data_IF_987062365840
#
_entry.id   IF_987062365840
#
_cell.length_a   1.000
_cell.length_b   1.000
_cell.length_c   1.000
_cell.angle_alpha   90.00
_cell.angle_beta   90.00
_cell.angle_gamma   90.00
#
_symmetry.space_group_name_H-M   'P 1'
#
loop_
_entity.id
_entity.type
_entity.pdbx_description
1 polymer ?
#
# COMPACT_ATOMS: atom_id res chain seq x y z
N UNK A 1 9.07 21.30 13.75
CA UNK A 1 8.25 19.74 14.00
C UNK A 1 9.45 19.15 13.84
N UNK A 2 9.41 18.06 14.28
CA UNK A 2 10.32 16.67 14.02
C UNK A 2 10.37 16.06 13.25
N UNK A 3 10.71 16.15 12.15
CA UNK A 3 10.97 14.42 11.02
C UNK A 3 10.70 13.28 11.72
N UNK A 4 10.00 12.64 11.51
CA UNK A 4 10.24 11.45 12.32
C UNK A 4 10.24 9.87 10.81
N UNK A 5 11.26 10.49 10.24
CA UNK A 5 11.84 9.08 9.19
C UNK A 5 12.78 8.35 9.76
N UNK A 6 12.32 7.09 10.35
CA UNK A 6 12.96 6.46 11.29
C UNK A 6 14.29 6.13 9.86
N UNK A 7 14.46 5.78 9.47
CA UNK A 7 15.60 4.96 8.56
C UNK A 7 16.10 5.88 7.30
N UNK A 8 16.24 7.19 7.94
CA UNK A 8 16.80 8.43 7.88
C UNK A 8 16.23 8.72 5.43
N UNK A 9 15.49 8.05 5.38
CA UNK A 9 14.57 8.50 4.17
C UNK A 9 14.22 9.91 3.48
N UNK A 10 14.72 10.06 2.61
CA UNK A 10 14.11 11.76 2.70
C UNK A 10 13.36 11.51 1.16
N UNK A 11 12.36 12.38 1.44
CA UNK A 11 10.88 12.47 0.68
C UNK A 11 11.62 13.08 -1.14
N UNK A 12 11.45 12.67 -1.72
CA UNK A 12 11.51 13.39 -3.30
C UNK A 12 10.71 13.34 -4.10
N UNK A 13 10.87 14.53 -5.09
CA UNK A 13 9.64 14.71 -5.54
C UNK A 13 9.97 14.49 -6.55
N UNK A 14 9.38 13.91 -8.05
CA UNK A 14 9.12 13.83 -9.04
C UNK A 14 8.10 13.88 -10.11
N UNK A 15 8.30 14.64 -11.10
CA UNK A 15 7.00 14.63 -11.78
C UNK A 15 5.80 14.96 -11.25
N UNK A 16 5.86 16.17 -10.24
CA UNK A 16 4.74 16.43 -9.25
C UNK A 16 4.42 15.61 -7.99
N UNK A 17 5.00 14.66 -7.96
CA UNK A 17 4.88 13.55 -6.99
C UNK A 17 5.83 13.68 -5.95
N UNK A 18 5.67 13.58 -4.44
CA UNK A 18 6.60 13.47 -3.49
C UNK A 18 6.31 11.96 -3.36
N UNK A 19 7.52 11.25 -3.30
CA UNK A 19 8.34 9.75 -2.87
C UNK A 19 8.89 10.06 -1.26
N UNK A 20 9.26 8.44 -0.89
CA UNK A 20 9.45 8.71 0.34
C UNK A 20 10.99 8.57 0.09
N UNK A 21 11.93 8.09 -1.03
CA UNK A 21 12.74 7.74 -1.40
C UNK A 21 13.00 7.90 -2.00
N UNK A 22 15.15 8.28 -2.74
CA UNK A 22 14.92 8.33 -3.81
C UNK A 22 15.26 6.87 -4.87
N UNK A 23 15.01 5.52 -4.10
CA UNK A 23 14.52 4.59 -4.89
C UNK A 23 13.12 4.26 -5.23
N UNK A 24 12.61 4.97 -4.45
CA UNK A 24 10.83 5.10 -4.95
C UNK A 24 10.83 5.84 -6.31
N UNK A 25 11.22 7.52 -5.55
CA UNK A 25 11.61 8.07 -7.10
C UNK A 25 12.03 7.65 -8.49
N UNK A 26 12.97 6.74 -8.40
CA UNK A 26 13.60 6.50 -9.42
C UNK A 26 12.97 5.04 -9.62
N UNK A 27 12.44 4.25 -9.34
CA UNK A 27 11.14 3.19 -9.74
C UNK A 27 10.35 3.63 -10.60
N UNK A 28 9.43 4.90 -9.79
CA UNK A 28 8.60 5.40 -10.72
C UNK A 28 9.29 6.04 -11.82
N UNK A 29 9.76 6.47 -12.09
CA UNK A 29 10.72 7.22 -13.54
C UNK A 29 10.62 5.85 -14.41
N UNK A 30 11.15 4.92 -13.95
CA UNK A 30 11.37 3.85 -14.78
C UNK A 30 9.81 2.97 -14.81
N UNK A 31 9.02 2.84 -14.47
CA UNK A 31 7.94 2.52 -14.73
C UNK A 31 6.86 3.36 -15.58
N UNK A 32 7.23 4.97 -14.86
CA UNK A 32 6.80 5.71 -16.82
C UNK A 32 6.99 5.20 -17.91
N UNK A 33 8.44 4.86 -18.08
CA UNK A 33 9.04 5.03 -19.41
C UNK A 33 8.76 3.37 -19.98
N UNK A 34 8.49 2.82 -19.13
CA UNK A 34 7.95 1.33 -19.65
C UNK A 34 6.37 1.41 -19.77
N UNK A 35 5.64 1.91 -18.93
CA UNK A 35 4.19 2.66 -19.35
C UNK A 35 4.50 3.26 -20.51
N UNK A 36 4.83 4.01 -21.07
CA UNK A 36 4.85 4.83 -22.54
C UNK A 36 5.40 4.06 -23.24
N UNK A 37 6.21 2.81 -23.42
CA UNK A 37 6.61 1.87 -23.94
C UNK A 37 5.67 1.29 -24.44
N UNK A 38 4.50 1.20 -23.48
CA UNK A 38 3.50 -0.31 -23.85
C UNK A 38 4.02 -1.51 -23.35
N UNK A 39 4.73 -1.39 -22.25
CA UNK A 39 5.20 -2.54 -21.44
C UNK A 39 4.43 -3.06 -20.35
N UNK A 40 3.82 -2.13 -19.76
CA UNK A 40 3.45 -1.79 -18.83
C UNK A 40 2.09 -1.53 -18.36
N UNK A 41 0.75 -1.54 -17.73
CA UNK A 41 -0.31 -0.53 -18.04
C UNK A 41 -0.89 -0.38 -16.33
N UNK A 42 -1.79 0.39 -16.44
CA UNK A 42 -2.47 1.14 -15.04
C UNK A 42 -1.13 1.12 -13.68
N UNK A 43 -0.38 1.87 -13.94
CA UNK A 43 0.21 1.99 -13.08
C UNK A 43 -0.41 2.57 -12.26
N UNK A 44 -0.32 2.19 -11.33
CA UNK A 44 -0.92 3.11 -9.61
C UNK A 44 0.19 3.21 -8.47
N UNK A 45 0.06 4.36 -7.72
CA UNK A 45 1.08 4.76 -6.49
C UNK A 45 0.44 4.42 -5.80
N UNK A 46 1.23 3.97 -4.40
CA UNK A 46 0.78 3.95 -2.65
C UNK A 46 -1.64 2.99 -2.55
N UNK A 47 -1.23 2.14 -3.37
CA UNK A 47 -2.65 1.58 -3.07
C UNK A 47 -2.74 0.86 -1.81
N UNK A 48 -3.79 1.04 -1.48
CA UNK A 48 -4.19 0.49 0.10
C UNK A 48 -4.77 -1.03 -0.37
N UNK A 49 -3.98 -2.02 0.62
CA UNK A 49 -4.84 -3.34 0.80
C UNK A 49 -5.40 -3.24 2.15
N UNK A 50 -6.31 -3.63 2.54
CA UNK A 50 -6.66 -3.57 3.72
C UNK A 50 -6.55 -5.31 4.44
N UNK A 51 -5.85 -5.97 5.07
CA UNK A 51 -5.01 -6.93 5.78
C UNK A 51 -6.37 -7.55 6.93
N UNK A 52 -6.59 -6.78 7.52
CA UNK A 52 -7.40 -6.99 8.94
C UNK A 52 -8.38 -5.87 8.80
N UNK A 53 -9.76 -6.11 9.04
CA UNK A 53 -10.62 -5.40 8.40
C UNK A 53 -10.87 -4.58 9.57
N UNK A 54 -11.70 -3.74 10.26
CA UNK A 54 -12.00 -2.79 11.60
C UNK A 54 -13.00 -4.05 12.13
N UNK A 55 -12.54 -4.27 13.47
CA UNK A 55 -13.12 -5.09 14.22
C UNK A 55 -14.39 -4.38 15.08
N UNK A 56 -15.41 -4.67 15.58
CA UNK A 56 -16.92 -3.40 16.17
C UNK A 56 -17.64 -4.09 17.07
N UNK A 57 -17.92 -3.54 18.04
CA UNK A 57 -18.95 -4.16 18.92
C UNK A 57 -20.28 -4.35 17.79
N UNK A 58 -21.72 -5.18 18.27
CA UNK A 58 -22.34 -5.43 17.52
C UNK A 58 -23.05 -3.88 17.21
N UNK A 59 -23.85 -4.09 16.16
CA UNK A 59 -24.60 -2.93 16.32
C UNK A 59 -25.51 -3.17 16.82
N UNK A 60 -26.22 -1.79 17.45
CA UNK A 60 -27.60 -1.57 18.09
C UNK A 60 -28.72 -1.36 17.54
N UNK A 61 -29.97 -1.64 17.73
CA UNK A 61 -31.20 -0.63 17.05
C UNK A 61 -31.23 0.95 18.30
N UNK A 62 -31.38 1.40 16.99
CA UNK A 62 -31.36 3.20 18.02
C UNK A 62 -32.56 3.49 18.58
N UNK A 63 -33.31 4.78 19.56
CA UNK A 63 -33.85 4.98 19.31
C UNK A 63 -35.39 4.92 18.16
N UNK A 64 -34.96 5.26 17.16
CA UNK A 64 -35.92 5.38 15.94
C UNK A 64 -36.25 4.23 15.24
N UNK A 65 -35.23 3.37 15.32
CA UNK A 65 -35.82 1.75 14.67
C UNK A 65 -34.51 1.69 14.15
N UNK A 66 -33.62 2.94 13.69
CA UNK A 66 -32.75 2.42 12.81
C UNK A 66 -31.96 1.93 13.44
N UNK A 67 -30.47 1.26 12.34
CA UNK A 67 -29.47 1.18 12.81
C UNK A 67 -28.07 1.94 13.32
N UNK A 68 -27.72 1.70 14.51
CA UNK A 68 -26.59 2.18 14.86
C UNK A 68 -25.54 1.00 14.93
N UNK A 69 -24.29 1.86 14.34
CA UNK A 69 -22.99 0.74 13.95
C UNK A 69 -22.69 0.68 15.70
N UNK A 70 -22.27 -0.22 15.86
CA UNK A 70 -20.89 -0.64 16.94
C UNK A 70 -19.55 0.05 17.03
N UNK A 71 -19.11 0.25 18.26
CA UNK A 71 -17.68 0.69 17.93
C UNK A 71 -16.80 0.22 17.75
N UNK A 72 -16.02 0.67 17.08
CA UNK A 72 -14.46 0.09 16.86
C UNK A 72 -14.04 -0.35 18.62
N UNK A 73 -13.61 -1.66 18.12
CA UNK A 73 -12.72 -2.00 19.04
C UNK A 73 -11.44 -2.18 19.01
N UNK A 74 -11.19 -2.49 17.17
CA UNK A 74 -9.51 -2.50 16.58
C UNK A 74 -9.73 -2.01 15.29
N UNK A 75 -9.22 -1.15 15.26
CA UNK A 75 -8.92 -0.80 13.63
C UNK A 75 -8.44 -1.39 12.74
N UNK A 76 -8.81 -1.03 11.55
CA UNK A 76 -8.20 -1.98 10.32
C UNK A 76 -6.54 -2.02 10.15
N UNK A 77 -6.16 -2.73 9.71
CA UNK A 77 -4.83 -3.08 9.84
C UNK A 77 -4.28 -3.12 7.69
N UNK A 78 -4.03 -2.21 7.73
CA UNK A 78 -3.71 -2.36 6.09
C UNK A 78 -1.87 -1.95 5.59
N UNK A 79 -2.22 -2.36 4.54
CA UNK A 79 -0.75 -2.36 3.91
C UNK A 79 -0.86 -1.34 2.71
N UNK A 80 0.16 -0.57 2.09
CA UNK A 80 0.32 0.31 0.97
C UNK A 80 1.33 -0.07 0.17
N UNK A 81 1.22 -0.68 -0.81
CA UNK A 81 1.91 -0.69 -1.77
C UNK A 81 2.39 0.50 -2.44
N UNK A 82 3.75 0.44 -2.74
CA UNK A 82 4.81 1.82 -3.65
C UNK A 82 3.68 1.80 -4.59
N UNK A 83 3.82 0.24 -5.47
CA UNK A 83 3.19 0.68 -7.07
C UNK A 83 2.60 -0.52 -7.42
N UNK A 84 1.48 -0.52 -7.97
CA UNK A 84 0.66 -1.78 -8.44
C UNK A 84 0.42 -1.76 -9.87
N UNK A 85 0.54 -2.17 -10.89
CA UNK A 85 0.52 -2.41 -12.24
C UNK A 85 0.47 -3.69 -13.16
N UNK A 86 -0.05 -3.35 -14.33
CA UNK A 86 -0.12 -4.56 -15.11
C UNK A 86 1.00 -5.21 -16.00
N UNK A 87 1.40 -6.49 -16.22
CA UNK A 87 2.38 -6.29 -16.80
C UNK A 87 1.92 -7.01 -18.53
N UNK A 88 2.92 -6.79 -19.60
CA UNK A 88 2.63 -7.53 -20.60
C UNK A 88 1.34 -8.68 -20.57
N UNK A 89 1.51 -9.02 -19.94
CA UNK A 89 0.67 -10.70 -20.18
C UNK A 89 -0.72 -10.67 -19.31
N UNK A 90 -1.23 -8.75 -18.41
CA UNK A 90 -2.40 -8.95 -17.94
C UNK A 90 -2.05 -9.03 -16.40
N UNK A 91 -0.97 -9.51 -16.08
CA UNK A 91 -0.72 -9.90 -14.51
C UNK A 91 -0.51 -8.56 -13.51
N UNK A 92 -1.27 -8.63 -12.67
CA UNK A 92 -1.21 -8.01 -11.38
C UNK A 92 0.18 -7.80 -11.01
N UNK A 93 1.33 -6.78 -11.04
CA UNK A 93 2.29 -7.00 -10.20
C UNK A 93 2.39 -5.37 -9.00
N UNK A 94 2.51 -6.03 -7.71
CA UNK A 94 2.55 -5.18 -6.55
C UNK A 94 4.29 -5.27 -6.24
N UNK A 95 4.57 -3.79 -6.11
CA UNK A 95 5.98 -3.62 -5.47
C UNK A 95 6.03 -3.04 -4.80
N UNK A 96 7.21 -3.13 -3.40
CA UNK A 96 7.75 -2.51 -2.76
C UNK A 96 9.46 -2.07 -2.84
N UNK A 97 9.62 -1.02 -2.77
CA UNK A 97 10.65 -0.37 -2.78
C UNK A 97 11.42 -0.34 -1.37
N UNK A 98 11.72 -1.46 -0.97
CA UNK A 98 12.13 -1.80 0.33
C UNK A 98 13.56 -1.44 0.75
N UNK A 99 14.43 -0.43 1.12
CA UNK A 99 15.75 -0.62 1.94
C UNK A 99 15.74 -1.40 2.88
N UNK A 100 15.01 -1.20 3.98
CA UNK A 100 15.04 -2.06 5.27
C UNK A 100 14.02 -2.65 5.57
N UNK A 101 13.91 -3.90 5.73
CA UNK A 101 12.96 -4.56 6.08
C UNK A 101 12.13 -4.43 7.33
N UNK A 102 11.17 -3.73 8.12
CA UNK A 102 10.89 -3.62 9.09
C UNK A 102 9.96 -5.36 10.11
N UNK A 103 9.51 -5.34 11.29
CA UNK A 103 9.25 -6.53 11.47
C UNK A 103 7.63 -5.88 11.00
N UNK A 104 7.24 -4.81 11.27
CA UNK A 104 6.16 -4.63 10.64
C UNK A 104 5.61 -5.21 8.82
N UNK A 105 6.63 -4.54 8.63
CA UNK A 105 6.60 -5.08 6.81
C UNK A 105 6.60 -6.10 7.23
N UNK A 106 7.64 -7.28 7.56
CA UNK A 106 7.71 -8.34 7.09
C UNK A 106 6.17 -9.16 7.41
N UNK A 107 5.71 -8.87 8.82
CA UNK A 107 4.44 -9.37 8.67
C UNK A 107 3.33 -8.90 7.94
N UNK A 108 3.24 -7.29 7.60
CA UNK A 108 2.54 -7.09 6.29
C UNK A 108 2.14 -8.12 5.13
N UNK A 109 4.06 -8.43 4.70
CA UNK A 109 4.07 -8.93 3.88
C UNK A 109 3.26 -10.31 3.78
N UNK A 110 3.73 -11.10 4.99
CA UNK A 110 3.10 -12.63 4.92
C UNK A 110 1.38 -12.86 4.87
N UNK A 111 0.86 -11.53 5.79
CA UNK A 111 -0.68 -11.05 5.08
C UNK A 111 -1.29 -10.42 3.90
N UNK A 112 -0.34 -10.36 2.99
CA UNK A 112 -0.62 -10.10 1.93
C UNK A 112 -0.63 -11.19 0.89
N UNK A 113 0.00 -12.20 1.09
CA UNK A 113 0.11 -13.57 0.72
C UNK A 113 -1.26 -14.03 1.29
N UNK A 114 -1.29 -14.19 2.48
CA UNK A 114 -2.17 -15.01 3.56
C UNK A 114 -3.58 -14.56 3.00
N UNK A 115 -3.79 -13.58 3.26
CA UNK A 115 -5.43 -12.75 3.00
C UNK A 115 -5.20 -12.71 1.72
N UNK A 116 -4.81 -12.25 0.71
CA UNK A 116 -4.83 -11.80 -0.43
C UNK A 116 -4.13 -12.77 -2.15
N UNK A 117 -3.45 -13.43 -1.44
CA UNK A 117 -2.84 -14.45 -2.48
C UNK A 117 -1.76 -13.95 -3.02
N UNK A 118 -1.25 -12.23 -2.73
CA UNK A 118 -0.39 -11.81 -3.41
C UNK A 118 0.80 -11.31 -2.56
N UNK A 119 2.09 -11.91 -3.67
CA UNK A 119 3.32 -12.20 -3.18
C UNK A 119 3.59 -10.54 -3.56
N UNK A 120 3.83 -10.12 -3.14
CA UNK A 120 5.09 -8.70 -3.12
C UNK A 120 6.46 -8.60 -3.61
N UNK A 121 6.47 -8.00 -4.94
CA UNK A 121 8.00 -8.38 -5.41
C UNK A 121 8.65 -6.92 -5.05
N UNK A 122 9.72 -7.22 -4.33
CA UNK A 122 10.58 -6.38 -3.63
C UNK A 122 11.90 -5.79 -4.70
N UNK A 123 11.56 -4.53 -4.85
CA UNK A 123 13.17 -4.09 -5.65
C UNK A 123 13.77 -3.48 -4.40
#
# INVERSE_FOLDING_TARGET
>A
MRNTRKYGNKKVRYQGAVYDSRKEARRAAELSLLEKAGKISNVQTQVKFVLIPSQREPDTVGKRGGIKQGKVIEKECAYYADFVYKDDKGRWIVEDTKGFRTKDYIIKRKLMLYVHGIKITEI
#
